data_IF_029446413952
#
_entry.id   IF_029446413952
#
_cell.length_a   1.000
_cell.length_b   1.000
_cell.length_c   1.000
_cell.angle_alpha   90.00
_cell.angle_beta   90.00
_cell.angle_gamma   90.00
#
_symmetry.space_group_name_H-M   'P 1'
#
loop_
_entity.id
_entity.type
_entity.pdbx_description
1 polymer ?
#
# COMPACT_ATOMS: atom_id res chain seq x y z
N UNK A 1 57.32 10.23 23.41
CA UNK A 1 57.15 11.91 22.81
C UNK A 1 56.02 12.05 22.49
N UNK A 2 55.62 13.23 23.64
CA UNK A 2 54.64 14.26 23.86
C UNK A 2 53.77 15.06 22.46
N UNK A 3 53.19 15.07 22.92
CA UNK A 3 52.12 14.92 21.48
C UNK A 3 51.76 16.46 21.24
N UNK A 4 52.40 17.40 20.48
CA UNK A 4 51.37 18.35 20.64
C UNK A 4 50.27 19.14 21.46
N UNK A 5 50.38 20.11 22.20
CA UNK A 5 49.04 20.36 22.24
C UNK A 5 48.19 20.75 21.86
N UNK A 6 47.78 21.18 20.32
CA UNK A 6 47.18 21.42 19.44
C UNK A 6 46.51 20.01 18.74
N UNK A 7 47.26 19.49 18.99
CA UNK A 7 47.20 17.73 18.22
C UNK A 7 46.28 16.89 19.15
N UNK A 8 46.75 16.98 20.81
CA UNK A 8 45.98 16.83 22.06
C UNK A 8 44.02 17.44 21.36
N UNK A 9 44.55 18.47 21.26
CA UNK A 9 42.71 19.23 21.29
C UNK A 9 42.12 18.66 20.36
N UNK A 10 42.93 18.47 18.86
CA UNK A 10 42.26 18.11 17.70
C UNK A 10 41.85 16.74 17.72
N UNK A 11 42.44 16.35 18.34
CA UNK A 11 41.93 14.30 18.87
C UNK A 11 40.72 14.82 19.77
N UNK A 12 40.98 15.49 20.65
CA UNK A 12 39.67 15.25 21.45
C UNK A 12 38.08 16.06 21.23
N UNK A 13 39.23 17.29 20.45
CA UNK A 13 37.61 17.65 19.68
C UNK A 13 36.64 16.65 18.48
N UNK A 14 37.82 15.72 17.80
CA UNK A 14 37.53 14.91 17.05
C UNK A 14 36.56 13.78 18.08
N UNK A 15 37.29 13.12 19.18
CA UNK A 15 36.18 12.17 19.65
C UNK A 15 35.30 12.82 20.44
N UNK A 16 34.93 14.29 20.68
CA UNK A 16 34.15 14.75 21.39
C UNK A 16 32.86 14.88 20.31
N UNK A 17 33.06 15.05 19.32
CA UNK A 17 32.83 15.32 18.26
C UNK A 17 31.63 13.86 17.93
N UNK A 18 33.23 12.95 17.84
CA UNK A 18 32.30 11.06 17.38
C UNK A 18 31.52 11.17 18.72
N UNK A 19 31.41 11.68 19.94
CA UNK A 19 30.76 11.41 20.91
C UNK A 19 29.33 11.96 20.89
N UNK A 20 29.33 12.84 19.77
CA UNK A 20 27.86 13.84 19.62
C UNK A 20 27.31 13.56 18.58
N UNK A 21 27.90 11.94 17.77
CA UNK A 21 26.36 11.67 16.91
C UNK A 21 25.13 11.21 17.73
N UNK A 22 24.14 12.37 17.24
CA UNK A 22 22.60 12.22 17.46
C UNK A 22 22.47 10.56 17.13
N UNK A 23 21.69 10.21 18.34
CA UNK A 23 21.13 8.62 18.07
C UNK A 23 20.12 8.75 16.90
N UNK A 24 19.56 9.73 16.13
CA UNK A 24 19.32 9.17 14.86
C UNK A 24 19.75 8.07 14.08
N UNK A 25 19.10 6.86 13.75
CA UNK A 25 19.64 5.96 13.06
C UNK A 25 19.07 6.58 11.64
N UNK A 26 20.59 7.05 10.72
CA UNK A 26 20.48 7.31 9.50
C UNK A 26 19.45 6.20 8.42
N UNK A 27 18.94 6.75 7.66
CA UNK A 27 18.16 5.83 6.33
C UNK A 27 19.46 5.13 5.80
N UNK A 28 18.56 3.84 5.80
CA UNK A 28 19.33 3.04 4.27
C UNK A 28 19.63 3.77 3.20
N UNK A 29 20.27 3.36 2.11
CA UNK A 29 20.08 3.24 0.49
C UNK A 29 18.79 2.44 0.40
N UNK A 30 18.14 3.30 -0.86
CA UNK A 30 17.00 2.79 -1.22
C UNK A 30 17.21 2.01 -2.48
N UNK A 31 16.01 1.12 -2.76
CA UNK A 31 16.17 0.39 -3.71
C UNK A 31 15.40 0.96 -4.77
N UNK A 32 15.85 1.55 -5.77
CA UNK A 32 15.63 2.60 -6.85
C UNK A 32 14.43 1.87 -7.43
N UNK A 33 14.73 0.42 -8.00
CA UNK A 33 13.81 -0.46 -8.70
C UNK A 33 12.57 -0.40 -8.35
N UNK A 34 12.81 -0.88 -6.72
CA UNK A 34 11.57 -1.28 -6.08
C UNK A 34 10.62 -0.02 -5.52
N UNK A 35 11.12 1.45 -5.49
CA UNK A 35 10.73 2.20 -5.33
C UNK A 35 9.96 2.40 -6.42
N UNK A 36 10.33 2.74 -7.66
CA UNK A 36 9.79 3.18 -9.15
C UNK A 36 8.80 2.10 -9.62
N UNK A 37 8.54 0.73 -8.94
CA UNK A 37 7.40 -0.47 -9.43
C UNK A 37 6.52 -0.31 -8.70
N UNK A 38 7.01 0.58 -7.56
CA UNK A 38 5.72 0.93 -6.31
C UNK A 38 4.74 2.01 -7.10
N UNK A 39 5.35 2.37 -7.87
CA UNK A 39 4.59 3.80 -8.38
C UNK A 39 4.46 3.04 -9.87
N UNK A 40 4.93 2.18 -10.50
CA UNK A 40 4.16 1.74 -11.42
C UNK A 40 2.42 0.82 -11.29
N UNK A 41 3.14 0.31 -10.30
CA UNK A 41 1.85 -0.61 -9.96
C UNK A 41 0.71 0.23 -9.05
N UNK A 42 0.84 1.52 -8.60
CA UNK A 42 0.37 2.33 -7.93
C UNK A 42 -0.75 3.39 -9.25
N UNK A 43 0.24 3.51 -10.61
CA UNK A 43 -0.75 4.17 -11.35
C UNK A 43 -1.56 3.01 -12.33
N UNK A 44 -1.44 1.92 -11.97
CA UNK A 44 -2.42 0.87 -12.59
C UNK A 44 -3.39 0.73 -11.10
N UNK A 45 -3.47 0.91 -10.13
CA UNK A 45 -4.93 0.83 -9.19
C UNK A 45 -5.49 1.91 -9.58
N UNK A 46 -4.78 3.33 -9.58
CA UNK A 46 -6.23 4.41 -10.35
C UNK A 46 -6.76 4.02 -11.75
N UNK A 47 -5.85 3.51 -12.81
CA UNK A 47 -6.07 3.39 -13.27
C UNK A 47 -7.75 1.85 -13.75
N UNK A 48 -7.41 0.64 -12.49
CA UNK A 48 -8.32 0.27 -11.96
C UNK A 48 -9.27 0.48 -11.73
N UNK A 49 -9.07 1.60 -10.73
CA UNK A 49 -10.35 2.20 -10.42
C UNK A 49 -11.38 3.00 -11.36
N UNK A 50 -11.03 3.91 -12.74
CA UNK A 50 -11.21 4.71 -13.32
C UNK A 50 -11.95 3.11 -14.14
N UNK A 51 -11.76 2.26 -14.26
CA UNK A 51 -12.65 1.42 -15.41
C UNK A 51 -13.59 0.66 -14.22
N UNK A 52 -13.37 0.70 -13.09
CA UNK A 52 -14.49 -0.27 -12.02
C UNK A 52 -15.35 1.13 -11.94
N UNK A 53 -15.56 1.89 -12.41
CA UNK A 53 -16.66 3.06 -12.22
C UNK A 53 -17.94 2.25 -13.59
N UNK A 54 -17.43 1.78 -14.55
CA UNK A 54 -18.14 1.70 -15.79
C UNK A 54 -18.23 -0.04 -15.61
N UNK A 55 -17.94 -0.77 -15.13
CA UNK A 55 -18.37 -2.16 -14.92
C UNK A 55 -19.57 -2.73 -14.37
N UNK A 56 -19.87 -3.83 -14.65
CA UNK A 56 -21.15 -4.48 -14.05
C UNK A 56 -20.74 -5.03 -12.46
N UNK A 57 -19.43 -4.84 -12.28
CA UNK A 57 -18.84 -5.46 -10.89
C UNK A 57 -17.46 -5.76 -11.07
N UNK A 58 -16.57 -5.64 -9.77
CA UNK A 58 -14.80 -6.15 -9.90
C UNK A 58 -14.88 -7.57 -10.75
N UNK A 59 -15.95 -8.18 -11.05
CA UNK A 59 -15.29 -9.61 -11.86
C UNK A 59 -15.64 -9.19 -13.45
N UNK A 60 -16.35 -8.35 -13.99
CA UNK A 60 -16.67 -8.24 -15.00
C UNK A 60 -15.52 -6.69 -16.10
N UNK A 61 -14.84 -6.30 -14.76
CA UNK A 61 -13.72 -5.19 -15.28
C UNK A 61 -12.72 -5.34 -16.31
N UNK A 62 -12.57 -4.53 -17.32
CA UNK A 62 -11.78 -4.97 -18.26
C UNK A 62 -10.38 -4.83 -18.03
N UNK A 63 -9.80 -3.92 -17.09
CA UNK A 63 -8.48 -4.37 -15.95
C UNK A 63 -8.97 -4.85 -14.77
N UNK A 64 -8.88 -6.22 -14.98
CA UNK A 64 -9.30 -7.15 -13.83
C UNK A 64 -8.84 -7.56 -12.76
N UNK A 65 -7.04 -7.67 -12.79
CA UNK A 65 -6.48 -8.11 -11.71
C UNK A 65 -5.78 -6.82 -10.69
N UNK A 66 -6.00 -5.34 -11.43
CA UNK A 66 -5.39 -4.26 -10.66
C UNK A 66 -5.36 -4.08 -9.35
N UNK A 67 -6.56 -5.03 -8.41
CA UNK A 67 -6.63 -4.96 -6.82
C UNK A 67 -5.27 -6.11 -6.27
N UNK A 68 -5.03 -6.73 -7.59
CA UNK A 68 -3.66 -7.56 -6.89
C UNK A 68 -2.22 -6.63 -6.51
N UNK A 69 -2.74 -5.50 -7.24
CA UNK A 69 -1.41 -4.52 -6.89
C UNK A 69 -1.18 -4.78 -4.90
N UNK A 70 -2.18 -4.42 -4.66
CA UNK A 70 -2.21 -4.51 -2.69
C UNK A 70 -1.63 -5.27 -2.55
N UNK A 71 -1.23 -6.99 -2.72
CA UNK A 71 -0.99 -8.11 -2.64
C UNK A 71 0.82 -7.64 -3.00
N UNK A 72 0.88 -7.12 -3.77
CA UNK A 72 2.58 -6.66 -4.51
C UNK A 72 3.37 -5.58 -3.60
N UNK A 73 2.29 -4.60 -3.07
CA UNK A 73 2.79 -3.76 -2.12
C UNK A 73 2.89 -4.32 -0.52
N UNK A 74 1.96 -5.05 -0.13
CA UNK A 74 2.42 -6.12 0.87
C UNK A 74 3.90 -6.39 1.15
N UNK A 75 4.01 -7.49 0.11
CA UNK A 75 5.52 -7.55 -0.74
C UNK A 75 6.63 -6.79 -0.27
N UNK A 76 6.71 -5.49 -1.28
CA UNK A 76 7.29 -5.01 -0.85
C UNK A 76 7.43 -4.59 0.49
N UNK A 77 6.08 -3.74 0.98
CA UNK A 77 6.33 -3.42 2.38
C UNK A 77 7.11 -4.19 3.15
N UNK A 78 7.01 -5.76 3.05
CA UNK A 78 7.61 -6.60 3.90
C UNK A 78 9.10 -6.73 3.90
N UNK A 79 9.64 -6.87 2.53
CA UNK A 79 11.04 -6.56 2.17
C UNK A 79 11.82 -5.47 2.78
N UNK A 80 11.28 -4.09 2.51
CA UNK A 80 12.01 -2.64 2.94
C UNK A 80 11.86 -2.54 4.51
N UNK A 81 10.69 -3.57 5.39
CA UNK A 81 10.96 -3.47 6.54
C UNK A 81 12.01 -4.57 6.91
N UNK A 82 12.23 -5.34 6.65
CA UNK A 82 13.12 -6.12 6.99
C UNK A 82 14.40 -4.95 7.04
N UNK A 83 14.52 -5.10 5.46
CA UNK A 83 15.98 -4.36 5.24
C UNK A 83 16.26 -3.19 6.15
N UNK A 84 14.98 -2.05 6.39
CA UNK A 84 15.13 -1.18 7.16
C UNK A 84 15.55 -1.49 8.71
N UNK A 85 15.31 -2.60 9.47
CA UNK A 85 14.93 -2.59 10.67
C UNK A 85 15.53 -4.02 11.29
N UNK A 86 15.71 -5.09 10.98
CA UNK A 86 15.85 -6.06 11.46
C UNK A 86 17.20 -6.04 12.04
N UNK A 87 18.32 -5.52 11.66
CA UNK A 87 19.50 -4.94 12.21
C UNK A 87 19.78 -3.92 13.21
N UNK A 88 18.68 -3.83 13.63
CA UNK A 88 18.66 -2.11 14.31
C UNK A 88 17.92 -2.20 15.74
N UNK A 89 17.68 -3.64 16.03
CA UNK A 89 16.63 -3.55 17.25
C UNK A 89 17.20 -3.35 18.47
N UNK A 90 19.03 -3.65 18.47
CA UNK A 90 19.64 -3.27 19.59
C UNK A 90 19.85 -2.23 19.58
N UNK A 91 19.81 -0.70 18.64
CA UNK A 91 19.80 0.07 18.92
C UNK A 91 18.09 1.54 19.04
N UNK A 92 17.65 0.73 18.86
CA UNK A 92 15.97 1.03 18.47
C UNK A 92 15.03 0.20 19.40
N UNK A 93 13.91 0.76 20.10
CA UNK A 93 12.91 0.37 20.72
C UNK A 93 11.56 0.48 19.91
N UNK A 94 10.97 -0.51 20.38
CA UNK A 94 9.53 -0.25 19.97
C UNK A 94 8.96 0.59 20.10
N UNK A 95 8.82 2.03 20.78
CA UNK A 95 8.22 3.16 20.89
C UNK A 95 8.85 3.27 19.74
N UNK A 96 10.45 3.89 19.59
CA UNK A 96 11.20 4.27 18.54
C UNK A 96 10.45 4.11 16.59
N UNK A 97 10.17 2.68 16.88
CA UNK A 97 9.71 1.68 15.95
C UNK A 97 8.54 2.37 15.42
N UNK A 98 7.77 2.44 15.94
CA UNK A 98 6.45 2.86 16.06
C UNK A 98 6.49 4.43 15.31
N UNK A 99 7.06 5.45 16.06
CA UNK A 99 6.64 6.80 15.97
C UNK A 99 7.62 6.60 14.59
N UNK A 100 8.48 6.25 14.08
CA UNK A 100 9.39 6.19 12.67
C UNK A 100 7.99 5.74 11.40
N UNK A 101 7.42 4.99 11.67
CA UNK A 101 6.27 4.35 10.84
C UNK A 101 5.19 5.30 10.52
N UNK A 102 4.76 5.81 11.99
CA UNK A 102 3.48 6.87 11.79
C UNK A 102 3.88 8.39 11.54
N UNK A 103 5.56 8.56 11.45
CA UNK A 103 5.87 9.83 11.19
C UNK A 103 5.57 10.01 9.62
N UNK A 104 6.15 9.16 8.72
CA UNK A 104 6.08 8.22 7.51
C UNK A 104 4.58 7.77 6.80
N UNK A 105 3.84 7.41 7.24
CA UNK A 105 2.40 6.89 7.33
C UNK A 105 1.52 7.85 7.10
N UNK A 106 1.27 7.78 8.49
CA UNK A 106 -0.02 9.18 9.07
C UNK A 106 -0.48 10.26 8.49
N UNK A 107 0.76 11.09 8.25
CA UNK A 107 0.65 12.26 7.09
C UNK A 107 -0.67 12.55 6.26
N UNK A 108 -0.28 11.53 5.58
CA UNK A 108 -1.13 11.18 4.04
C UNK A 108 -2.47 10.63 4.67
N UNK A 109 -2.98 9.51 5.40
CA UNK A 109 -4.09 9.08 5.71
C UNK A 109 -4.91 10.29 6.31
N UNK A 110 -4.22 11.79 7.05
CA UNK A 110 -5.17 12.34 7.25
C UNK A 110 -5.51 13.61 6.15
N UNK A 111 -4.40 13.51 5.48
CA UNK A 111 -4.91 14.44 3.90
C UNK A 111 -5.84 13.42 3.16
N UNK A 112 -5.78 12.41 3.29
CA UNK A 112 -6.40 11.71 2.30
C UNK A 112 -8.55 11.77 2.69
N UNK A 113 -8.57 11.13 3.72
CA UNK A 113 -9.55 11.27 5.10
C UNK A 113 -10.44 12.66 4.88
N UNK A 114 -9.06 13.84 4.78
CA UNK A 114 -9.46 15.07 4.78
C UNK A 114 -10.28 15.67 3.19
N UNK A 115 -9.33 15.09 2.23
CA UNK A 115 -10.01 15.29 0.86
C UNK A 115 -11.38 14.58 0.55
N UNK A 116 -11.06 12.92 0.80
CA UNK A 116 -12.70 12.48 0.98
C UNK A 116 -13.81 12.78 1.84
N UNK A 117 -14.05 13.65 2.77
CA UNK A 117 -14.62 14.84 3.41
C UNK A 117 -14.98 15.69 2.73
N UNK A 118 -14.13 16.67 2.20
CA UNK A 118 -14.74 18.07 1.03
C UNK A 118 -15.37 17.47 -0.07
N UNK A 119 -15.41 16.26 -0.82
CA UNK A 119 -16.22 15.48 -1.52
C UNK A 119 -17.05 14.73 -1.08
N UNK A 120 -17.54 14.71 -0.43
CA UNK A 120 -18.32 13.63 0.17
C UNK A 120 -19.89 13.89 -0.23
N UNK A 121 -20.43 15.43 0.41
CA UNK A 121 -21.53 15.25 -0.46
C UNK A 121 -21.96 15.67 -1.97
N UNK A 122 -20.72 15.78 -2.33
CA UNK A 122 -20.47 16.20 -3.66
C UNK A 122 -20.83 14.92 -4.42
N UNK A 123 -20.54 13.84 -3.63
CA UNK A 123 -20.81 12.38 -4.47
C UNK A 123 -21.89 11.46 -4.35
N UNK A 124 -23.10 12.37 -4.38
CA UNK A 124 -24.36 12.13 -3.95
C UNK A 124 -24.70 11.61 -5.07
N UNK A 125 -25.14 10.10 -5.09
CA UNK A 125 -25.66 9.01 -6.65
C UNK A 125 -26.53 7.94 -6.52
N UNK A 126 -27.06 7.08 -6.93
CA UNK A 126 -28.05 5.87 -6.58
C UNK A 126 -26.50 4.97 -6.56
N UNK A 127 -25.35 5.47 -6.60
CA UNK A 127 -24.58 4.13 -5.63
C UNK A 127 -23.71 4.56 -4.98
N UNK A 128 -24.04 5.61 -3.89
CA UNK A 128 -23.69 5.85 -2.59
C UNK A 128 -25.30 6.63 -2.24
N UNK A 129 -25.98 5.78 -1.77
CA UNK A 129 -27.85 5.93 -1.45
C UNK A 129 -27.38 6.66 -0.09
N UNK A 130 -26.56 6.40 1.27
CA UNK A 130 -26.38 6.86 2.40
C UNK A 130 -26.11 8.36 2.32
N UNK A 131 -25.40 8.98 1.25
CA UNK A 131 -25.03 10.07 1.55
C UNK A 131 -25.75 11.33 1.93
N UNK A 132 -26.79 11.86 1.38
CA UNK A 132 -28.16 12.76 1.48
C UNK A 132 -28.48 12.33 2.91
N UNK A 133 -28.82 11.15 3.28
CA UNK A 133 -29.16 11.26 4.25
C UNK A 133 -27.86 11.13 5.96
N UNK A 134 -26.70 11.42 5.62
CA UNK A 134 -26.12 11.58 5.95
C UNK A 134 -25.71 12.68 7.07
N UNK A 135 -25.98 13.01 8.44
CA UNK A 135 -26.15 14.19 9.21
C UNK A 135 -24.29 14.66 9.45
N UNK A 136 -24.26 15.80 9.27
CA UNK A 136 -22.81 16.59 8.78
C UNK A 136 -21.47 16.26 10.06
N UNK A 137 -22.27 15.98 11.12
CA UNK A 137 -21.97 15.50 11.91
C UNK A 137 -20.93 14.23 12.11
N UNK A 138 -22.10 13.07 11.54
CA UNK A 138 -21.59 11.70 11.60
C UNK A 138 -20.02 11.67 10.94
N UNK A 139 -20.53 12.59 9.74
CA UNK A 139 -19.21 12.67 8.63
C UNK A 139 -18.18 13.59 9.39
N UNK A 140 -18.15 14.29 10.35
CA UNK A 140 -17.30 14.87 11.54
C UNK A 140 -16.82 13.81 11.98
N UNK A 141 -17.42 12.97 12.77
CA UNK A 141 -16.88 11.48 13.67
C UNK A 141 -16.04 10.64 12.84
N UNK A 142 -16.55 10.38 11.17
CA UNK A 142 -15.95 9.47 10.81
C UNK A 142 -14.45 10.19 9.66
N UNK A 143 -14.28 11.35 10.28
CA UNK A 143 -13.00 12.27 9.93
C UNK A 143 -12.13 11.58 11.29
N UNK A 144 -12.56 12.34 12.54
CA UNK A 144 -11.87 12.27 13.08
C UNK A 144 -11.27 10.28 13.52
N UNK A 145 -12.16 9.20 13.18
CA UNK A 145 -12.01 8.03 12.91
C UNK A 145 -11.19 7.67 12.14
N UNK A 146 -11.34 8.36 10.45
CA UNK A 146 -10.51 8.04 9.49
C UNK A 146 -8.82 8.58 9.47
N UNK A 147 -8.82 9.70 10.48
CA UNK A 147 -7.71 10.26 10.89
C UNK A 147 -6.86 10.11 12.06
N UNK A 148 -7.40 8.73 12.91
CA UNK A 148 -7.11 8.13 13.97
C UNK A 148 -6.84 6.56 13.07
N UNK A 149 -6.85 6.07 12.00
CA UNK A 149 -7.14 5.08 11.29
C UNK A 149 -8.23 4.10 12.23
N UNK A 150 -8.77 4.29 13.01
CA UNK A 150 -10.00 3.47 13.72
C UNK A 150 -11.15 2.97 12.64
N UNK A 151 -10.95 1.58 11.95
CA UNK A 151 -12.24 1.06 11.30
C UNK A 151 -13.33 1.27 11.96
N UNK A 152 -14.12 1.90 10.94
CA UNK A 152 -15.71 2.04 11.34
C UNK A 152 -16.89 0.39 10.77
N UNK A 153 -17.52 -0.11 12.00
CA UNK A 153 -18.42 -1.09 12.07
C UNK A 153 -19.33 -0.76 10.69
N UNK A 154 -19.82 -1.50 9.76
CA UNK A 154 -20.81 -1.31 9.17
C UNK A 154 -21.96 -0.92 9.58
N UNK A 155 -22.42 -0.92 10.74
CA UNK A 155 -23.79 -0.05 11.04
C UNK A 155 -23.62 1.51 10.77
N UNK A 156 -22.36 2.03 11.21
CA UNK A 156 -21.75 3.21 10.81
C UNK A 156 -21.91 4.15 9.16
N UNK A 157 -21.65 2.83 8.60
CA UNK A 157 -21.72 3.52 6.77
C UNK A 157 -22.14 4.46 6.18
N UNK A 158 -21.97 5.11 6.01
CA UNK A 158 -22.46 6.58 5.38
C UNK A 158 -22.29 6.87 3.83
N UNK A 159 -22.00 6.00 3.12
CA UNK A 159 -21.98 5.90 2.05
C UNK A 159 -22.83 4.37 1.30
N UNK A 160 -22.55 3.36 2.04
CA UNK A 160 -23.75 2.13 1.33
C UNK A 160 -23.01 0.68 1.01
N UNK A 161 -21.57 1.34 0.96
CA UNK A 161 -20.20 0.44 0.67
C UNK A 161 -19.75 -0.94 1.54
N UNK A 162 -20.01 -0.23 2.78
CA UNK A 162 -19.56 -0.57 4.07
C UNK A 162 -17.87 -1.08 4.40
N UNK A 163 -16.98 -0.11 3.94
CA UNK A 163 -16.01 0.22 3.73
C UNK A 163 -15.57 0.70 5.56
N UNK A 164 -14.41 -0.06 5.85
CA UNK A 164 -13.65 0.81 7.10
C UNK A 164 -13.50 2.35 7.33
N UNK A 165 -13.33 2.43 6.19
CA UNK A 165 -13.25 4.41 6.26
C UNK A 165 -14.25 4.41 4.77
N UNK A 166 -15.48 5.12 5.09
CA UNK A 166 -16.27 5.38 4.12
C UNK A 166 -15.59 6.69 3.28
N UNK A 167 -14.91 7.49 4.02
CA UNK A 167 -14.34 8.60 3.73
C UNK A 167 -13.00 8.53 2.27
N UNK A 168 -12.64 7.28 2.50
CA UNK A 168 -11.18 6.82 1.47
C UNK A 168 -11.62 5.49 1.57
N UNK A 169 -12.12 4.90 0.90
CA UNK A 169 -12.17 3.27 0.82
C UNK A 169 -10.71 2.28 1.03
N UNK A 170 -9.77 2.91 -0.10
CA UNK A 170 -8.31 2.23 0.16
C UNK A 170 -7.67 2.00 1.05
N UNK A 171 -7.54 2.95 2.15
CA UNK A 171 -7.35 3.29 3.47
C UNK A 171 -7.44 1.50 4.29
N UNK A 172 -8.30 0.89 3.91
CA UNK A 172 -8.90 -0.66 4.70
C UNK A 172 -6.86 -1.26 3.95
N UNK A 173 -6.41 -1.33 3.57
CA UNK A 173 -5.05 -1.73 2.84
C UNK A 173 -4.22 -1.43 3.85
N UNK A 174 -3.95 -0.05 4.10
CA UNK A 174 -3.21 0.44 5.00
C UNK A 174 -3.50 0.05 6.84
N UNK A 175 -4.48 -0.17 6.86
CA UNK A 175 -4.88 -0.59 8.22
C UNK A 175 -4.40 -1.88 8.81
N UNK A 176 -4.26 -2.82 7.20
CA UNK A 176 -3.79 -4.34 7.75
C UNK A 176 -2.28 -3.89 7.71
N UNK A 177 -1.52 -2.93 6.65
CA UNK A 177 -0.16 -2.86 6.79
C UNK A 177 0.10 -2.68 8.59
N UNK A 178 -0.66 -1.67 8.95
CA UNK A 178 -0.54 -1.33 10.42
C UNK A 178 -0.45 -2.12 11.48
N UNK A 179 -0.71 -3.28 11.07
CA UNK A 179 -1.07 -4.51 11.89
C UNK A 179 -0.56 -5.60 11.26
N UNK A 180 0.30 -5.34 9.96
CA UNK A 180 1.46 -5.84 10.30
C UNK A 180 2.76 -5.29 10.81
N UNK A 181 2.51 -4.13 10.93
CA UNK A 181 4.25 -3.43 11.27
C UNK A 181 3.87 -4.16 12.64
N UNK A 182 2.92 -4.21 13.55
CA UNK A 182 2.31 -4.51 14.95
C UNK A 182 2.79 -5.81 15.46
N UNK A 183 2.71 -6.79 14.52
CA UNK A 183 3.24 -8.32 14.22
C UNK A 183 4.90 -8.39 14.16
N UNK A 184 5.06 -7.45 13.07
CA UNK A 184 6.51 -7.46 13.12
C UNK A 184 7.12 -7.32 14.35
N UNK A 185 6.75 -5.95 14.96
CA UNK A 185 7.28 -5.50 16.10
C UNK A 185 7.46 -6.34 17.35
N UNK A 186 6.21 -6.55 17.52
CA UNK A 186 5.92 -7.43 18.74
C UNK A 186 6.44 -8.55 18.74
N UNK A 187 6.22 -9.58 17.33
CA UNK A 187 6.39 -11.26 17.49
C UNK A 187 7.27 -11.62 16.20
N UNK A 188 7.01 -11.20 14.90
CA UNK A 188 7.90 -11.73 14.34
C UNK A 188 9.22 -11.47 13.64
N UNK A 189 9.91 -10.23 14.83
CA UNK A 189 11.04 -9.76 14.51
C UNK A 189 11.99 -10.85 15.24
N UNK A 190 11.44 -11.56 16.41
CA UNK A 190 12.57 -12.45 16.76
C UNK A 190 12.39 -13.99 16.43
N UNK A 191 11.55 -14.62 15.10
CA UNK A 191 11.77 -15.46 14.33
C UNK A 191 12.95 -15.75 13.85
N UNK A 192 13.52 -17.07 14.05
CA UNK A 192 14.48 -17.50 13.21
C UNK A 192 14.20 -17.49 11.74
N UNK A 193 14.98 -17.29 10.82
CA UNK A 193 14.50 -17.71 9.23
C UNK A 193 13.75 -19.05 8.98
N UNK A 194 14.27 -19.90 9.51
CA UNK A 194 13.16 -21.38 10.00
C UNK A 194 11.85 -21.56 10.09
N UNK A 195 11.89 -20.73 11.47
CA UNK A 195 10.34 -20.16 11.58
C UNK A 195 9.54 -19.26 11.03
N UNK A 196 10.73 -18.26 10.73
CA UNK A 196 9.36 -17.45 9.07
C UNK A 196 8.83 -17.83 8.49
N UNK A 197 10.35 -19.35 8.13
CA UNK A 197 9.95 -19.73 6.40
C UNK A 197 8.62 -21.02 7.31
N UNK A 198 8.53 -21.52 8.26
CA UNK A 198 7.46 -21.90 8.30
C UNK A 198 6.18 -21.50 8.26
N UNK A 199 6.16 -20.00 8.95
CA UNK A 199 5.23 -19.08 9.16
C UNK A 199 4.65 -19.04 8.14
N UNK A 200 5.50 -18.35 6.66
CA UNK A 200 4.58 -17.76 5.35
C UNK A 200 4.64 -19.37 4.71
N UNK A 201 5.09 -20.29 5.16
CA UNK A 201 4.54 -21.78 4.37
C UNK A 201 3.09 -21.70 4.77
N UNK A 202 2.33 -21.62 6.12
CA UNK A 202 1.68 -21.73 6.66
C UNK A 202 0.26 -21.01 6.04
N UNK A 203 0.29 -19.42 6.28
CA UNK A 203 0.06 -18.07 5.64
C UNK A 203 -0.19 -18.76 3.93
N UNK A 204 0.40 -19.14 3.14
CA UNK A 204 0.15 -19.67 1.55
C UNK A 204 -0.73 -20.57 1.92
N UNK A 205 -1.03 -21.53 2.78
CA UNK A 205 -2.37 -22.25 2.73
C UNK A 205 -3.95 -21.26 3.01
N UNK A 206 -3.65 -20.40 3.80
CA UNK A 206 -4.58 -19.17 3.47
C UNK A 206 -5.12 -18.27 2.32
N UNK A 207 -4.08 -18.23 1.66
CA UNK A 207 -3.78 -17.62 0.29
C UNK A 207 -4.17 -18.99 -0.86
N UNK A 208 -3.88 -20.34 -0.48
CA UNK A 208 -4.15 -20.94 -1.66
C UNK A 208 -5.84 -21.18 -1.21
N UNK A 209 -6.42 -21.23 -0.01
CA UNK A 209 -7.97 -21.72 0.46
C UNK A 209 -8.83 -20.39 -0.04
N UNK A 210 -8.40 -19.38 -0.44
CA UNK A 210 -9.13 -18.35 -1.14
C UNK A 210 -9.25 -18.41 -2.59
N UNK A 211 -8.06 -18.23 -2.41
CA UNK A 211 -7.94 -18.63 -4.41
C UNK A 211 -8.32 -19.94 -5.31
N UNK A 212 -8.57 -20.79 -4.27
CA UNK A 212 -9.51 -21.78 -4.88
C UNK A 212 -10.71 -22.08 -4.10
N UNK A 213 -11.45 -21.10 -3.53
CA UNK A 213 -12.36 -20.93 -3.04
C UNK A 213 -12.81 -22.39 -1.81
N UNK A 214 -11.88 -23.27 -1.56
CA UNK A 214 -11.93 -24.49 -0.69
C UNK A 214 -12.86 -23.78 0.36
N UNK A 215 -12.84 -22.93 1.30
CA UNK A 215 -13.73 -22.40 2.37
C UNK A 215 -13.39 -23.38 3.38
N UNK A 216 -12.17 -23.52 3.99
CA UNK A 216 -11.92 -24.58 4.89
C UNK A 216 -12.11 -23.87 6.08
N UNK A 217 -12.74 -22.80 6.49
CA UNK A 217 -13.13 -21.89 8.04
C UNK A 217 -15.07 -21.92 7.58
N UNK A 218 -15.62 -21.80 6.62
CA UNK A 218 -17.21 -21.73 6.11
C UNK A 218 -17.46 -20.51 5.87
N UNK A 219 -16.59 -19.21 5.72
CA UNK A 219 -16.65 -17.65 5.66
C UNK A 219 -16.91 -17.04 4.17
N UNK A 220 -16.35 -17.86 3.22
CA UNK A 220 -16.68 -17.93 1.88
C UNK A 220 -17.60 -18.02 1.15
N UNK A 221 -18.65 -18.46 1.69
CA UNK A 221 -20.22 -19.57 1.28
C UNK A 221 -20.91 -18.05 0.57
N UNK A 222 -20.70 -17.38 0.66
CA UNK A 222 -21.83 -15.78 0.19
C UNK A 222 -20.75 -14.98 -1.00
N UNK A 223 -19.59 -15.32 -1.72
CA UNK A 223 -19.37 -14.76 -2.12
C UNK A 223 -18.82 -15.24 -3.85
N UNK A 224 -20.27 -15.42 -4.42
CA UNK A 224 -20.83 -16.20 -5.49
C UNK A 224 -20.02 -15.58 -6.58
N UNK A 225 -20.51 -14.18 -6.95
CA UNK A 225 -19.48 -13.39 -8.10
C UNK A 225 -18.35 -13.36 -7.78
N UNK A 226 -17.77 -12.95 -6.20
CA UNK A 226 -16.03 -13.05 -6.26
C UNK A 226 -15.30 -14.24 -6.15
N UNK A 227 -16.14 -15.99 -6.22
CA UNK A 227 -15.41 -16.87 -6.18
C UNK A 227 -13.92 -17.34 -6.68
N UNK A 228 -13.34 -17.32 -6.19
CA UNK A 228 -11.82 -17.98 -7.05
C UNK A 228 -11.08 -16.54 -7.76
N UNK A 229 -11.12 -15.06 -6.01
CA UNK A 229 -10.61 -13.80 -6.67
C UNK A 229 -10.04 -13.77 -4.84
N UNK A 230 -9.30 -12.71 -5.04
CA UNK A 230 -8.76 -12.30 -3.77
C UNK A 230 -9.89 -11.21 -3.79
N UNK A 231 -10.35 -10.51 -4.48
CA UNK A 231 -11.11 -9.44 -3.86
C UNK A 231 -12.22 -9.18 -2.61
N UNK A 232 -11.73 -8.33 -2.07
CA UNK A 232 -12.28 -8.14 -0.42
C UNK A 232 -10.77 -7.35 0.28
N UNK A 233 -11.43 -7.15 1.38
CA UNK A 233 -10.72 -7.23 2.65
C UNK A 233 -10.85 -6.04 3.31
N UNK A 234 -11.99 -5.24 2.78
CA UNK A 234 -12.16 -3.87 2.73
C UNK A 234 -13.29 -3.02 3.95
N UNK A 235 -13.62 -4.50 4.53
CA UNK A 235 -15.04 -4.29 5.72
C UNK A 235 -14.59 -5.16 6.61
N UNK A 236 -15.56 -4.64 7.65
CA UNK A 236 -15.47 -5.34 9.21
C UNK A 236 -16.48 -7.06 9.55
N UNK A 237 -16.91 -7.19 7.80
CA UNK A 237 -17.58 -8.90 8.37
C UNK A 237 -16.75 -9.74 7.82
N UNK A 238 -17.11 -11.15 8.95
CA UNK A 238 -15.97 -12.10 8.77
C UNK A 238 -15.50 -12.60 7.79
N UNK A 239 -16.11 -12.52 6.88
CA UNK A 239 -15.65 -12.86 5.42
C UNK A 239 -14.57 -12.08 4.94
N UNK A 240 -14.58 -10.76 4.98
CA UNK A 240 -13.63 -9.53 4.69
C UNK A 240 -12.31 -9.37 5.36
N UNK A 241 -12.97 -9.98 7.20
CA UNK A 241 -11.48 -10.04 7.34
C UNK A 241 -10.64 -11.22 7.55
N UNK A 242 -11.51 -12.65 6.88
CA UNK A 242 -10.49 -13.62 6.65
C UNK A 242 -9.43 -13.79 5.42
N UNK A 243 -10.74 -12.46 4.35
CA UNK A 243 -9.71 -12.33 3.26
C UNK A 243 -8.36 -11.32 3.51
N UNK A 244 -8.58 -10.30 4.65
CA UNK A 244 -7.70 -9.15 4.75
C UNK A 244 -6.61 -9.50 5.01
N UNK A 245 -6.96 -10.79 6.43
CA UNK A 245 -5.96 -10.91 6.60
C UNK A 245 -4.79 -12.15 6.03
N UNK A 246 -5.67 -12.79 5.40
CA UNK A 246 -4.84 -13.77 4.66
C UNK A 246 -4.07 -13.12 3.03
N UNK A 247 -4.51 -12.17 3.04
CA UNK A 247 -3.91 -11.06 2.09
C UNK A 247 -2.80 -10.09 2.61
N UNK A 248 -2.77 -10.28 4.11
CA UNK A 248 -1.54 -9.23 4.69
C UNK A 248 -0.92 -10.54 4.85
N UNK A 249 -1.08 -11.51 5.48
CA UNK A 249 -0.26 -12.76 5.84
C UNK A 249 1.04 -13.16 4.88
N UNK A 250 1.03 -13.89 4.07
CA UNK A 250 1.55 -14.32 3.52
C UNK A 250 2.45 -13.32 2.40
N UNK A 251 2.04 -12.24 1.46
CA UNK A 251 2.73 -11.19 0.97
C UNK A 251 3.71 -10.90 1.66
N UNK A 252 3.10 -10.15 2.87
CA UNK A 252 4.17 -8.93 4.11
C UNK A 252 5.25 -10.24 4.45
N UNK A 253 4.95 -11.12 4.26
CA UNK A 253 6.02 -12.36 5.37
C UNK A 253 6.86 -12.78 4.68
N UNK A 254 6.29 -13.23 3.28
CA UNK A 254 7.08 -13.60 2.20
C UNK A 254 8.63 -12.21 1.66
N UNK A 255 7.63 -11.35 1.85
CA UNK A 255 8.82 -10.02 1.20
C UNK A 255 9.45 -10.13 2.82
N UNK A 256 9.42 -10.02 3.96
CA UNK A 256 10.22 -9.92 5.23
C UNK A 256 11.31 -11.53 5.34
N UNK A 257 10.70 -12.19 4.91
CA UNK A 257 11.93 -13.71 4.69
C UNK A 257 12.72 -13.60 3.08
N UNK A 258 12.15 -12.67 2.36
CA UNK A 258 13.17 -12.33 1.21
C UNK A 258 14.26 -11.47 1.44
N UNK A 259 14.48 -10.47 2.34
CA UNK A 259 14.93 -9.54 2.89
C UNK A 259 16.12 -10.30 3.74
N UNK A 260 15.50 -11.17 4.96
CA UNK A 260 16.27 -11.84 5.83
C UNK A 260 17.24 -13.36 5.09
N UNK A 261 16.70 -13.88 4.03
CA UNK A 261 17.28 -14.45 3.40
C UNK A 261 18.50 -13.97 2.45
N UNK A 262 17.93 -12.70 1.91
CA UNK A 262 19.14 -12.22 1.09
C UNK A 262 19.55 -12.62 -0.70
N UNK A 263 18.50 -13.86 -0.86
CA UNK A 263 19.33 -13.99 -2.36
C UNK A 263 18.65 -13.70 -3.33
N UNK A 264 18.70 -12.57 -3.75
CA UNK A 264 18.51 -11.54 -4.46
C UNK A 264 19.01 -11.86 -6.05
N UNK A 265 18.02 -11.48 -7.46
CA UNK A 265 18.24 -12.40 -8.78
C UNK A 265 18.89 -10.80 -9.41
N UNK A 266 20.05 -10.80 -9.99
CA UNK A 266 20.48 -9.98 -10.71
C UNK A 266 20.38 -9.71 -12.12
N UNK A 267 19.31 -8.65 -12.56
CA UNK A 267 19.30 -9.18 -14.23
C UNK A 267 19.44 -7.69 -15.26
N UNK A 268 19.81 -7.72 -16.32
CA UNK A 268 19.73 -6.51 -17.05
C UNK A 268 18.67 -5.89 -16.97
N UNK A 269 18.23 -4.48 -17.29
CA UNK A 269 17.36 -3.50 -17.48
C UNK A 269 16.83 -4.05 -16.41
N UNK A 270 16.60 -4.62 -15.19
CA UNK A 270 15.52 -5.03 -14.05
C UNK A 270 14.35 -3.79 -14.28
N UNK A 271 14.66 -2.41 -13.84
CA UNK A 271 13.25 -1.63 -13.80
C UNK A 271 12.17 -2.41 -15.24
N UNK A 272 12.83 -2.14 -16.09
CA UNK A 272 12.00 -2.23 -17.42
C UNK A 272 10.98 -3.84 -17.50
N UNK A 273 11.84 -4.61 -17.11
CA UNK A 273 11.07 -5.97 -17.36
C UNK A 273 10.31 -6.57 -16.00
N UNK A 274 11.12 -5.63 -14.69
CA UNK A 274 10.00 -5.75 -13.79
C UNK A 274 8.54 -5.39 -13.40
N UNK A 275 8.64 -3.64 -14.16
CA UNK A 275 7.51 -3.16 -14.89
C UNK A 275 6.77 -3.74 -15.71
N UNK A 276 7.39 -4.17 -16.80
CA UNK A 276 6.42 -5.07 -17.60
C UNK A 276 5.69 -6.51 -17.01
N UNK A 277 6.10 -6.86 -16.25
CA UNK A 277 6.06 -8.26 -15.91
C UNK A 277 4.62 -7.79 -15.10
N UNK A 278 4.68 -6.66 -14.66
CA UNK A 278 3.88 -6.10 -12.73
C UNK A 278 2.58 -5.49 -13.93
N UNK A 279 2.66 -4.91 -14.89
CA UNK A 279 1.75 -4.66 -15.78
C UNK A 279 1.40 -5.55 -16.54
N UNK A 280 1.95 -6.56 -16.98
CA UNK A 280 1.20 -7.89 -17.30
C UNK A 280 -0.18 -8.86 -16.63
N UNK A 281 0.58 -9.08 -15.23
CA UNK A 281 0.00 -9.42 -14.32
C UNK A 281 -1.57 -8.68 -13.79
N UNK A 282 -0.84 -7.41 -14.10
CA UNK A 282 -2.48 -6.23 -13.12
C UNK A 282 -2.94 -6.23 -14.38
N UNK A 283 -2.90 -6.13 -15.45
CA UNK A 283 -3.76 -6.02 -16.61
C UNK A 283 -4.70 -6.89 -16.89
N UNK A 284 -4.30 -8.30 -16.97
CA UNK A 284 -4.85 -9.56 -17.41
C UNK A 284 -6.08 -9.13 -17.24
N UNK A 285 -7.25 -9.85 -18.22
CA UNK A 285 -7.98 -10.28 -18.28
C UNK A 285 -8.52 -11.24 -17.42
N UNK A 286 -10.15 -11.34 -16.49
CA UNK A 286 -10.61 -12.36 -15.63
C UNK A 286 -10.37 -13.70 -17.41
N UNK A 287 -9.80 -14.83 -16.47
CA UNK A 287 -9.43 -15.98 -16.89
C UNK A 287 -10.89 -17.61 -16.69
N UNK A 288 -11.16 -18.05 -17.61
CA UNK A 288 -11.88 -18.97 -17.37
C UNK A 288 -12.95 -19.06 -17.50
N UNK A 289 -13.65 -18.01 -17.56
CA UNK A 289 -15.40 -17.39 -18.00
C UNK A 289 -15.76 -17.72 -16.48
N UNK A 290 -17.38 -18.20 -16.72
CA UNK A 290 -18.26 -18.74 -15.73
C UNK A 290 -17.90 -20.30 -15.34
N UNK A 291 -17.39 -20.72 -16.02
CA UNK A 291 -17.40 -22.61 -16.45
C UNK A 291 -16.19 -23.05 -15.51
N UNK A 292 -15.19 -22.28 -15.30
CA UNK A 292 -13.61 -22.68 -15.25
C UNK A 292 -13.54 -21.63 -14.62
N UNK A 293 -13.96 -21.08 -12.93
CA UNK A 293 -13.62 -19.81 -12.49
C UNK A 293 -12.15 -20.19 -11.85
N UNK A 294 -12.12 -21.67 -11.49
CA UNK A 294 -10.74 -21.84 -10.67
C UNK A 294 -9.51 -21.49 -10.89
N UNK A 295 -9.69 -20.88 -12.63
CA UNK A 295 -8.57 -20.86 -13.58
C UNK A 295 -7.89 -19.51 -13.24
N UNK A 296 -8.83 -18.54 -12.94
CA UNK A 296 -8.61 -17.61 -12.28
C UNK A 296 -7.92 -17.50 -10.75
N UNK A 297 -8.56 -18.13 -9.88
CA UNK A 297 -8.03 -18.50 -8.82
C UNK A 297 -6.56 -19.09 -8.98
N UNK A 298 -6.19 -19.90 -9.83
CA UNK A 298 -4.95 -20.55 -9.80
C UNK A 298 -4.14 -19.51 -10.16
N UNK A 299 -4.80 -18.38 -11.33
CA UNK A 299 -3.57 -17.18 -11.54
C UNK A 299 -3.11 -16.43 -10.56
N UNK A 300 -4.35 -15.97 -9.84
CA UNK A 300 -4.32 -14.78 -8.87
C UNK A 300 -2.95 -15.38 -7.66
N UNK A 301 -3.55 -16.98 -7.37
CA UNK A 301 -2.40 -17.64 -6.46
C UNK A 301 -0.72 -17.99 -7.08
N UNK A 302 -0.82 -18.29 -8.42
CA UNK A 302 0.73 -18.43 -9.17
C UNK A 302 1.36 -16.18 -8.65
N UNK A 303 0.44 -15.51 -9.35
CA UNK A 303 0.58 -14.35 -8.85
C UNK A 303 1.34 -13.59 -7.74
N UNK A 304 0.41 -14.19 -6.50
CA UNK A 304 1.10 -13.81 -5.50
C UNK A 304 1.52 -14.35 -4.68
N UNK A 305 1.36 -15.95 -4.87
CA UNK A 305 2.64 -16.97 -4.21
C UNK A 305 4.35 -16.62 -4.80
N UNK A 306 3.77 -16.52 -6.00
CA UNK A 306 5.08 -17.28 -7.05
C UNK A 306 5.61 -15.63 -7.95
N UNK A 307 5.06 -14.69 -8.47
CA UNK A 307 5.16 -13.95 -9.40
C UNK A 307 5.85 -12.70 -8.57
N UNK A 308 4.96 -12.34 -7.53
CA UNK A 308 5.39 -11.18 -6.90
C UNK A 308 6.67 -11.03 -5.70
N UNK A 309 6.63 -12.22 -5.40
CA UNK A 309 8.07 -12.30 -4.54
C UNK A 309 9.20 -12.48 -5.53
N UNK A 310 9.33 -12.83 -6.82
CA UNK A 310 10.34 -12.97 -8.02
C UNK A 310 10.06 -11.64 -8.08
N UNK A 311 9.19 -11.04 -8.72
CA UNK A 311 9.62 -9.68 -9.04
C UNK A 311 9.99 -8.92 -7.73
N UNK A 312 9.95 -8.88 -6.55
CA UNK A 312 10.44 -8.01 -5.84
C UNK A 312 11.94 -8.51 -5.86
N UNK A 313 12.54 -9.47 -5.89
CA UNK A 313 13.74 -10.14 -5.30
C UNK A 313 14.99 -9.96 -6.72
N UNK A 314 14.11 -9.73 -7.69
CA UNK A 314 14.55 -9.08 -9.55
C UNK A 314 15.01 -7.16 -9.20
N UNK A 315 14.14 -7.00 -8.30
CA UNK A 315 13.84 -5.51 -8.59
C UNK A 315 14.92 -5.36 -7.16
N UNK A 316 15.03 -6.01 -6.43
CA UNK A 316 16.01 -5.78 -5.49
C UNK A 316 17.39 -6.12 -5.25
N UNK A 317 17.72 -6.92 -6.64
CA UNK A 317 19.19 -7.67 -6.78
C UNK A 317 19.48 -6.72 -7.99
N UNK A 318 19.40 -5.80 -8.51
CA UNK A 318 19.61 -5.22 -10.10
C UNK A 318 19.45 -4.09 -9.50
N UNK A 319 20.17 -3.55 -10.44
CA UNK A 319 21.03 -1.88 -10.55
C UNK A 319 20.32 -0.72 -11.66
N UNK A 320 19.51 0.34 -11.18
CA UNK A 320 18.84 1.29 -12.36
C UNK A 320 20.52 1.73 -13.10
N UNK A 321 20.61 2.15 -13.80
CA UNK A 321 21.54 2.73 -14.77
C UNK A 321 21.20 3.70 -15.61
N UNK A 322 21.94 4.64 -15.82
CA UNK A 322 21.36 6.20 -16.53
C UNK A 322 20.42 7.26 -15.87
N UNK A 323 20.74 8.53 -16.10
CA UNK A 323 20.29 9.15 -15.16
C UNK A 323 18.59 9.39 -15.51
N UNK A 324 18.15 9.37 -16.60
CA UNK A 324 16.87 9.65 -16.68
C UNK A 324 16.12 8.44 -15.66
N UNK A 325 16.65 6.63 -16.01
CA UNK A 325 15.83 6.01 -15.41
C UNK A 325 15.70 6.04 -14.00
N UNK A 326 16.99 6.61 -13.39
CA UNK A 326 17.20 6.90 -11.95
C UNK A 326 16.15 7.99 -11.70
N UNK A 327 15.76 9.33 -12.22
CA UNK A 327 15.34 10.21 -11.91
C UNK A 327 13.37 9.75 -12.25
N UNK A 328 13.20 8.82 -13.08
CA UNK A 328 11.88 8.01 -13.39
C UNK A 328 11.25 7.13 -11.85
N UNK A 329 12.20 6.48 -11.61
CA UNK A 329 12.23 5.58 -10.60
C UNK A 329 11.68 6.36 -9.54
N UNK A 330 12.78 7.52 -9.14
CA UNK A 330 13.03 8.55 -7.91
C UNK A 330 11.65 8.63 -7.67
N UNK A 331 11.22 9.55 -9.16
CA UNK A 331 9.60 10.15 -8.97
C UNK A 331 8.36 9.13 -9.02
N UNK A 332 8.44 8.67 -9.53
CA UNK A 332 7.21 7.28 -9.43
C UNK A 332 7.51 6.48 -8.17
N UNK A 333 8.61 7.02 -7.15
CA UNK A 333 8.57 6.09 -5.79
C UNK A 333 7.88 7.34 -4.90
N UNK A 334 8.59 8.60 -5.20
CA UNK A 334 7.97 9.66 -4.30
C UNK A 334 6.54 9.84 -4.11
N UNK A 335 6.04 9.25 -5.56
CA UNK A 335 4.38 10.34 -5.63
C UNK A 335 3.26 8.66 -5.22
N UNK A 336 3.89 7.46 -5.39
CA UNK A 336 3.06 6.28 -5.51
C UNK A 336 2.16 6.28 -3.99
N UNK A 337 2.82 6.64 -3.03
CA UNK A 337 2.09 6.64 -1.88
C UNK A 337 1.01 7.52 -1.56
N UNK A 338 1.16 8.98 -1.84
CA UNK A 338 0.13 10.07 -2.25
C UNK A 338 -0.99 9.78 -3.20
N UNK A 339 -0.53 8.99 -4.54
CA UNK A 339 -0.93 8.57 -5.50
C UNK A 339 -2.38 7.62 -4.66
N UNK A 340 -1.60 6.61 -4.15
CA UNK A 340 -2.76 5.52 -3.40
C UNK A 340 -3.47 6.25 -2.60
N UNK A 341 -3.28 7.47 -1.75
CA UNK A 341 -4.00 7.77 -0.75
C UNK A 341 -4.68 8.64 -1.44
N UNK A 342 -4.57 9.30 -2.12
CA UNK A 342 -5.30 10.46 -2.66
C UNK A 342 -6.72 10.58 -3.62
N UNK A 343 -5.98 9.20 -4.74
CA UNK A 343 -7.13 9.15 -5.67
C UNK A 343 -8.68 8.67 -5.24
N UNK A 344 -8.68 7.68 -4.77
CA UNK A 344 -9.90 7.46 -4.57
C UNK A 344 -11.63 8.45 -3.89
N UNK A 345 -11.02 9.66 -3.91
CA UNK A 345 -12.30 10.62 -3.27
C UNK A 345 -12.30 11.43 -4.54
N UNK A 346 -11.40 11.02 -5.63
CA UNK A 346 -11.42 11.56 -7.15
C UNK A 346 -12.25 10.35 -7.63
N UNK A 347 -12.20 9.27 -7.56
CA UNK A 347 -13.13 7.86 -8.07
C UNK A 347 -14.23 8.32 -7.70
N UNK A 348 -14.70 8.38 -6.40
CA UNK A 348 -16.26 8.74 -5.65
C UNK A 348 -16.78 10.10 -6.74
N UNK A 349 -16.22 10.48 -6.92
CA UNK A 349 -16.73 11.78 -8.30
C UNK A 349 -17.10 11.11 -9.59
N UNK A 350 -15.84 10.13 -9.66
CA UNK A 350 -16.40 9.65 -11.32
C UNK A 350 -17.80 8.99 -11.10
N UNK A 351 -17.94 8.05 -10.10
CA UNK A 351 -18.69 7.23 -10.27
C UNK A 351 -20.27 8.04 -9.88
N UNK A 352 -20.42 8.81 -9.16
CA UNK A 352 -21.13 9.68 -9.26
C UNK A 352 -22.01 10.41 -10.05
N UNK A 353 -20.87 10.98 -11.12
CA UNK A 353 -20.83 12.07 -12.11
C UNK A 353 -21.47 11.27 -13.17
N UNK A 354 -21.25 9.89 -13.81
CA UNK A 354 -21.24 8.30 -14.59
C UNK A 354 -22.80 8.05 -14.25
N UNK A 355 -22.94 7.97 -12.72
CA UNK A 355 -24.56 7.37 -12.45
C UNK A 355 -25.44 8.58 -12.70
N UNK A 356 -25.19 10.20 -12.55
CA UNK A 356 -26.06 11.16 -12.28
C UNK A 356 -26.05 11.37 -14.14
N UNK A 357 -24.92 10.95 -15.16
CA UNK A 357 -25.68 11.21 -16.38
C UNK A 357 -25.05 10.05 -17.20
N UNK A 358 -26.52 8.97 -17.11
CA UNK A 358 -26.13 7.71 -18.55
C UNK A 358 -26.37 8.11 -19.66
N UNK A 359 -26.91 8.79 -19.97
CA UNK A 359 -27.20 9.50 -21.54
C UNK A 359 -25.82 10.37 -22.04
N UNK A 360 -24.54 10.49 -21.31
CA UNK A 360 -23.72 11.08 -21.48
C UNK A 360 -22.97 10.67 -22.75
N UNK A 361 -22.13 11.27 -23.69
CA UNK A 361 -21.59 10.43 -25.18
C UNK A 361 -20.32 9.89 -24.47
N UNK A 362 -19.91 8.43 -25.29
CA UNK A 362 -18.05 7.85 -24.45
C UNK A 362 -17.32 8.81 -24.17
N UNK A 363 -17.07 9.98 -25.37
CA UNK A 363 -16.14 11.14 -25.08
C UNK A 363 -16.57 11.35 -24.31
N UNK A 364 -17.56 11.81 -23.66
CA UNK A 364 -17.13 12.80 -22.27
C UNK A 364 -16.64 11.94 -20.99
N UNK A 365 -17.06 10.50 -21.25
CA UNK A 365 -16.49 9.73 -20.15
C UNK A 365 -15.32 9.33 -19.90
N UNK A 366 -14.86 9.07 -21.36
CA UNK A 366 -13.22 9.43 -21.81
C UNK A 366 -12.57 10.31 -20.77
N UNK A 367 -12.86 11.45 -21.55
CA UNK A 367 -12.56 12.89 -20.90
C UNK A 367 -12.12 12.95 -19.56
N UNK A 368 -13.73 12.37 -18.95
CA UNK A 368 -13.84 12.42 -17.26
C UNK A 368 -12.38 11.68 -16.90
N UNK A 369 -12.63 10.42 -17.30
CA UNK A 369 -11.59 9.37 -16.66
C UNK A 369 -10.27 9.95 -16.73
N UNK A 370 -10.28 10.42 -17.92
CA UNK A 370 -8.29 10.95 -18.24
C UNK A 370 -7.98 11.90 -17.55
N UNK A 371 -8.91 12.89 -17.46
CA UNK A 371 -8.73 14.10 -16.76
C UNK A 371 -8.92 13.51 -14.91
N UNK A 372 -9.80 12.80 -14.81
CA UNK A 372 -9.75 12.10 -13.29
C UNK A 372 -7.87 11.80 -12.82
N UNK A 373 -7.49 11.27 -14.17
CA UNK A 373 -6.10 10.38 -14.04
C UNK A 373 -4.96 11.23 -13.81
N UNK A 374 -5.07 12.29 -14.39
CA UNK A 374 -4.42 13.07 -14.53
C UNK A 374 -4.48 14.23 -13.56
N UNK A 375 -5.29 14.25 -13.23
CA UNK A 375 -5.71 15.12 -11.44
C UNK A 375 -5.13 14.45 -10.24
N UNK A 376 -5.53 13.34 -10.60
CA UNK A 376 -5.07 12.18 -9.21
C UNK A 376 -3.74 12.31 -8.84
N UNK A 377 -2.43 12.29 -10.36
CA UNK A 377 -1.48 12.82 -10.19
C UNK A 377 -0.79 14.19 -9.97
N UNK A 378 -1.42 15.11 -10.07
CA UNK A 378 -1.21 16.68 -10.07
C UNK A 378 -1.65 16.71 -8.42
N UNK A 379 -2.75 16.33 -7.78
CA UNK A 379 -3.08 16.44 -6.29
C UNK A 379 -2.41 15.67 -5.59
N UNK A 380 -1.49 14.43 -5.81
CA UNK A 380 -0.58 13.62 -5.16
C UNK A 380 0.72 14.23 -4.75
N UNK A 381 0.98 15.00 -5.85
CA UNK A 381 2.02 15.59 -6.12
C UNK A 381 2.68 16.91 -5.45
N UNK A 382 1.16 17.67 -5.79
CA UNK A 382 0.89 18.92 -4.38
C UNK A 382 0.94 18.71 -2.96
N UNK A 383 0.34 17.31 -2.79
CA UNK A 383 0.12 16.82 -1.57
C UNK A 383 1.20 16.43 -0.67
N UNK A 384 1.76 16.19 -1.76
CA UNK A 384 3.61 15.27 -1.55
C UNK A 384 4.13 16.51 -1.57
N UNK A 385 4.36 17.41 -1.81
CA UNK A 385 5.17 18.85 -1.90
C UNK A 385 4.55 19.88 -0.95
N UNK A 386 4.06 20.25 -0.80
CA UNK A 386 3.11 21.06 0.03
C UNK A 386 2.70 20.83 0.72
N UNK A 387 2.10 19.23 1.62
CA UNK A 387 1.84 18.86 2.94
C UNK A 387 3.56 18.05 3.21
N UNK A 388 3.18 16.37 2.63
CA UNK A 388 3.59 15.19 3.19
C UNK A 388 4.79 15.43 3.87
N UNK A 389 6.40 16.47 2.47
CA UNK A 389 7.51 16.58 2.74
C UNK A 389 7.51 17.91 4.22
N UNK A 390 7.32 18.57 4.43
CA UNK A 390 7.22 19.59 5.18
C UNK A 390 6.79 18.95 6.67
N UNK A 391 5.47 18.45 6.80
CA UNK A 391 5.21 17.93 7.85
C UNK A 391 6.02 16.85 8.29
N UNK A 392 6.46 15.45 7.55
CA UNK A 392 7.31 14.66 7.83
C UNK A 392 8.32 14.95 8.53
N UNK A 393 8.99 16.18 7.84
CA UNK A 393 10.49 16.80 8.21
C UNK A 393 10.37 17.56 9.51
N UNK A 394 9.15 18.32 9.85
CA UNK A 394 8.87 18.88 11.30
C UNK A 394 8.48 17.60 11.88
N UNK A 395 7.94 17.28 12.05
CA UNK A 395 7.53 15.72 12.83
C UNK A 395 8.98 14.68 13.28
N UNK A 396 9.64 14.54 11.94
CA UNK A 396 11.25 14.10 12.86
C UNK A 396 11.89 15.13 13.23
N UNK A 397 12.33 15.74 12.99
CA UNK A 397 12.61 16.96 14.25
C UNK A 397 12.02 16.97 15.41
N UNK A 398 10.84 16.93 15.72
CA UNK A 398 10.13 16.98 16.79
C UNK A 398 9.96 15.40 17.53
N UNK A 399 9.67 14.53 16.87
CA UNK A 399 9.62 13.56 17.72
C UNK A 399 10.96 12.01 17.34
N UNK A 400 11.82 12.15 16.46
CA UNK A 400 12.89 11.62 16.11
C UNK A 400 13.73 11.92 16.48
N UNK A 401 15.19 13.36 16.40
CA UNK A 401 15.93 14.00 16.63
C UNK A 401 15.72 14.41 18.11
N UNK A 402 16.18 13.50 19.19
CA UNK A 402 16.50 13.87 20.61
C UNK A 402 17.07 15.43 20.40
N UNK A 403 16.63 16.33 20.84
CA UNK A 403 17.02 17.53 21.35
C UNK A 403 17.91 17.12 22.56
N UNK A 404 19.62 17.62 22.52
CA UNK A 404 20.41 16.96 23.89
C UNK A 404 20.14 18.68 24.36
#
# INVERSE_FOLDING_TARGET
RDLHPRVRRQRQMCIRDRMNTTTYLASKPRYEILDGLRGVAAMIVVAYHLFETYSAGPVHQILNHGYLAVDFFFVLSGFVIGYAYDDRWDRMSIKDFFKRRLVRLHPMVIMGTLIGAVFFYLGDCSAFPLIMETPWWKVLLMVLLGCLMIPTPVSWDIRGWWEVNSLNGPTWSLMWEYIANILYALFIRHFSKIALGIFVALAALLTIDIAFNIDTFGLLVTREAAAYTFIGGWSLTPDQLYIGISRLLYPFFVGLLLSRVNKLIKIKRGFYWCSLLIVAILVMPRIGGTEAMWMNGAYEAFCVLIMFPLIVAMGAGSNVTGKRSVAICQFLGEISYPLYITHFPLIYMQIAWARNHPDAPLGMHVLLAVSIFILSIAIAYACLKLYDEPVREWLKRRFLMKRR
#
